data_IF_261615971042
#
_entry.id   IF_261615971042
#
_cell.length_a   1.000
_cell.length_b   1.000
_cell.length_c   1.000
_cell.angle_alpha   90.00
_cell.angle_beta   90.00
_cell.angle_gamma   90.00
#
_symmetry.space_group_name_H-M   'P 1'
#
loop_
_entity.id
_entity.type
_entity.pdbx_description
1 polymer ?
#
# COMPACT_ATOMS: atom_id res chain seq x y z
N UNK A 1 -2.45 -24.58 9.15
CA UNK A 1 -2.78 -23.48 9.26
C UNK A 1 -2.71 -22.35 8.71
N UNK A 2 -3.97 -21.68 9.75
CA UNK A 2 -4.61 -20.35 8.37
C UNK A 2 -3.33 -19.39 8.28
N UNK A 3 -3.13 -19.06 6.63
CA UNK A 3 -2.35 -18.02 6.26
C UNK A 3 -2.84 -17.09 5.30
N UNK A 4 -2.32 -15.65 4.98
CA UNK A 4 -2.40 -14.79 4.20
C UNK A 4 -1.45 -14.29 3.33
N UNK A 5 -1.56 -13.94 2.38
CA UNK A 5 0.07 -13.13 1.13
C UNK A 5 -0.82 -11.70 1.28
N UNK A 6 -0.11 -10.50 1.45
CA UNK A 6 -0.24 -9.48 1.25
C UNK A 6 0.47 -9.01 0.20
N UNK A 7 -0.53 -8.49 -0.91
CA UNK A 7 0.26 -7.99 -2.13
C UNK A 7 0.11 -6.18 -2.81
N UNK A 8 1.26 -5.98 -2.79
CA UNK A 8 2.15 -4.76 -2.76
C UNK A 8 1.92 -3.79 -4.03
N UNK A 9 1.01 -2.70 -4.15
CA UNK A 9 1.13 -2.23 -5.30
C UNK A 9 1.41 -0.65 -5.17
N UNK A 10 1.54 -0.16 -6.05
CA UNK A 10 2.07 1.61 -6.33
C UNK A 10 1.07 2.20 -7.37
N UNK A 11 1.62 2.35 -8.98
CA UNK A 11 1.12 2.86 -10.16
C UNK A 11 1.16 2.05 -10.84
N UNK A 12 -0.44 2.24 -11.24
CA UNK A 12 -0.57 1.39 -12.91
C UNK A 12 -1.04 2.34 -13.83
N UNK A 13 -0.42 1.52 -15.00
CA UNK A 13 -0.06 2.16 -16.44
C UNK A 13 -0.53 1.13 -17.29
N UNK A 14 -1.19 1.83 -18.31
CA UNK A 14 -1.28 1.08 -19.91
C UNK A 14 0.26 0.87 -20.27
N UNK A 15 0.37 -0.51 -20.72
CA UNK A 15 1.44 -0.92 -21.61
C UNK A 15 1.88 0.00 -23.05
N UNK A 16 0.99 0.47 -23.37
CA UNK A 16 1.77 1.56 -24.22
C UNK A 16 1.84 3.20 -24.33
N UNK A 17 1.37 3.59 -22.82
CA UNK A 17 1.86 4.43 -22.21
C UNK A 17 2.67 4.87 -21.71
N UNK A 18 3.60 3.32 -21.68
CA UNK A 18 5.01 3.00 -20.52
C UNK A 18 6.13 3.26 -21.53
N UNK A 19 6.98 4.10 -20.45
CA UNK A 19 8.20 4.73 -21.62
C UNK A 19 9.53 4.73 -20.75
N UNK A 20 10.18 3.28 -21.25
CA UNK A 20 11.77 2.81 -20.52
C UNK A 20 12.95 3.61 -20.37
N UNK A 21 12.49 4.57 -21.18
CA UNK A 21 13.85 5.68 -21.00
C UNK A 21 13.34 7.16 -20.16
N UNK A 22 12.02 7.13 -19.82
CA UNK A 22 11.43 8.28 -19.00
C UNK A 22 11.42 8.00 -17.49
N UNK A 23 11.85 8.78 -16.56
CA UNK A 23 11.62 8.88 -15.15
C UNK A 23 10.56 9.26 -14.46
N UNK A 24 9.56 8.37 -13.91
CA UNK A 24 7.82 9.49 -13.56
C UNK A 24 8.56 10.05 -11.97
N UNK A 25 8.46 11.27 -12.24
CA UNK A 25 8.81 11.94 -11.52
C UNK A 25 7.17 12.17 -10.67
N UNK A 26 7.72 12.24 -9.17
CA UNK A 26 6.29 11.56 -8.08
C UNK A 26 5.86 13.18 -7.96
N UNK A 27 4.25 13.80 -8.10
CA UNK A 27 3.70 14.73 -7.75
C UNK A 27 2.72 14.34 -6.79
N UNK A 28 3.39 15.39 -6.01
CA UNK A 28 2.79 15.40 -4.26
C UNK A 28 2.66 17.18 -4.13
N UNK A 29 1.79 17.16 -2.76
CA UNK A 29 0.90 18.39 -2.51
C UNK A 29 2.18 19.41 -1.60
N UNK A 30 2.61 17.77 -0.99
CA UNK A 30 4.35 18.20 -0.01
C UNK A 30 4.92 18.78 -0.76
N UNK A 31 6.20 20.04 -0.55
CA UNK A 31 7.51 19.87 -1.01
C UNK A 31 8.48 18.76 -1.17
N UNK A 32 8.36 18.31 -1.91
CA UNK A 32 9.41 16.95 -1.85
C UNK A 32 9.56 16.69 -3.43
N UNK A 33 10.69 16.06 -3.73
CA UNK A 33 11.22 15.85 -5.53
C UNK A 33 11.59 14.75 -5.03
N UNK A 34 11.06 13.53 -6.10
CA UNK A 34 12.18 11.87 -5.63
C UNK A 34 11.16 11.72 -7.40
N UNK A 35 11.99 10.64 -7.64
CA UNK A 35 11.29 9.48 -9.22
C UNK A 35 10.56 8.06 -8.14
N UNK A 36 9.33 8.12 -8.92
CA UNK A 36 8.58 6.70 -8.35
C UNK A 36 9.95 5.79 -9.59
N UNK A 37 10.75 4.49 -8.70
CA UNK A 37 11.32 3.54 -9.41
C UNK A 37 10.12 2.94 -9.80
N UNK A 38 10.40 2.39 -11.54
CA UNK A 38 10.33 1.65 -12.41
C UNK A 38 9.71 0.66 -12.29
N UNK A 39 10.32 -0.20 -11.55
CA UNK A 39 9.95 -1.51 -10.55
C UNK A 39 8.47 -1.51 -9.80
N UNK A 40 8.19 -0.17 -9.34
CA UNK A 40 6.80 -0.42 -8.58
C UNK A 40 5.56 0.25 -9.26
N UNK A 41 5.75 0.15 -10.88
CA UNK A 41 4.51 0.08 -11.45
C UNK A 41 4.34 -1.44 -11.61
N UNK A 42 2.95 -1.57 -12.17
CA UNK A 42 1.91 -3.14 -12.89
C UNK A 42 1.24 -2.13 -14.29
N UNK A 43 1.95 -2.75 -14.98
CA UNK A 43 0.64 -3.02 -16.41
C UNK A 43 -0.53 -3.29 -15.87
N UNK A 44 -1.57 -2.35 -16.61
CA UNK A 44 -2.91 -2.47 -16.51
C UNK A 44 -3.10 -4.03 -16.70
N UNK A 45 -3.16 -4.13 -18.07
CA UNK A 45 -3.41 -5.35 -18.66
C UNK A 45 -2.90 -6.55 -18.01
N UNK A 46 -1.90 -6.62 -16.61
CA UNK A 46 -1.44 -8.05 -16.16
C UNK A 46 -2.40 -7.60 -14.84
N UNK A 47 -2.79 -6.44 -14.08
CA UNK A 47 -3.37 -5.85 -13.35
C UNK A 47 -4.85 -6.86 -13.16
N UNK A 48 -5.51 -6.18 -14.73
CA UNK A 48 -7.01 -7.32 -14.67
C UNK A 48 -6.95 -9.12 -15.02
N UNK A 49 -5.73 -9.41 -15.92
CA UNK A 49 -5.58 -10.84 -15.42
C UNK A 49 -5.34 -11.64 -14.07
N UNK A 50 -4.54 -10.40 -12.98
CA UNK A 50 -3.95 -10.76 -11.83
C UNK A 50 -5.37 -11.07 -11.33
N UNK A 51 -6.30 -9.82 -11.05
CA UNK A 51 -7.59 -9.89 -10.38
C UNK A 51 -8.75 -10.70 -11.01
N UNK A 52 -9.01 -11.17 -12.49
CA UNK A 52 -9.47 -12.11 -12.83
C UNK A 52 -9.17 -13.56 -12.52
N UNK A 53 -7.84 -13.85 -12.13
CA UNK A 53 -7.03 -15.04 -11.32
C UNK A 53 -7.65 -15.46 -10.27
N UNK A 54 -7.19 -14.20 -9.40
CA UNK A 54 -8.15 -14.08 -7.61
C UNK A 54 -9.25 -14.27 -7.87
N UNK A 55 -10.06 -14.14 -8.99
CA UNK A 55 -11.66 -13.89 -8.56
C UNK A 55 -11.97 -15.80 -9.28
N UNK A 56 -11.56 -16.04 -10.10
CA UNK A 56 -11.88 -17.57 -11.26
C UNK A 56 -11.13 -18.15 -9.98
N UNK A 57 -10.02 -17.62 -9.21
CA UNK A 57 -9.26 -18.91 -8.24
C UNK A 57 -10.45 -19.24 -6.66
N UNK A 58 -11.27 -17.87 -6.65
CA UNK A 58 -11.98 -18.36 -5.62
C UNK A 58 -11.29 -17.65 -4.04
N UNK A 59 -9.99 -17.03 -4.72
CA UNK A 59 -9.71 -16.13 -3.80
C UNK A 59 -10.41 -14.83 -2.74
N UNK A 60 -10.38 -14.74 -1.28
CA UNK A 60 -11.08 -13.73 -0.43
C UNK A 60 -10.35 -12.56 -0.41
N UNK A 61 -10.95 -11.57 -0.99
CA UNK A 61 -9.71 -10.47 -0.15
C UNK A 61 -10.20 -10.35 0.97
N UNK A 62 -9.26 -9.85 2.00
CA UNK A 62 -8.98 -9.82 3.42
C UNK A 62 -9.44 -8.08 3.36
N UNK A 63 -10.07 -7.78 4.56
CA UNK A 63 -10.14 -6.38 5.20
C UNK A 63 -9.41 -6.40 6.64
N UNK A 64 -8.71 -5.02 7.25
CA UNK A 64 -8.22 -4.89 7.99
C UNK A 64 -8.29 -5.66 9.83
N UNK A 65 -9.80 -5.52 9.69
CA UNK A 65 -10.15 -6.19 10.90
C UNK A 65 -10.13 -7.62 10.81
N UNK A 66 -10.12 -8.42 10.02
CA UNK A 66 -9.62 -9.61 9.29
C UNK A 66 -8.68 -9.91 10.05
N UNK A 67 -7.70 -9.38 9.65
CA UNK A 67 -5.90 -9.86 9.61
C UNK A 67 -6.09 -9.67 11.56
N UNK A 68 -6.47 -7.92 12.35
CA UNK A 68 -6.95 -7.98 13.88
C UNK A 68 -7.15 -9.05 14.43
N UNK A 69 -8.42 -9.73 13.85
CA UNK A 69 -9.18 -10.53 14.78
C UNK A 69 -8.81 -12.04 14.59
N UNK A 70 -7.43 -12.25 13.45
CA UNK A 70 -6.72 -13.68 13.24
C UNK A 70 -5.50 -13.57 14.48
N UNK A 71 -4.95 -12.46 14.46
CA UNK A 71 -3.83 -12.01 15.74
C UNK A 71 -4.20 -12.25 16.86
N UNK A 72 -5.39 -11.46 16.90
CA UNK A 72 -5.55 -10.77 18.84
C UNK A 72 -6.98 -11.86 18.65
N UNK A 73 -7.73 -12.58 17.94
CA UNK A 73 -8.70 -13.39 18.73
C UNK A 73 -9.02 -14.79 18.22
N UNK A 74 -8.22 -15.21 17.62
CA UNK A 74 -7.47 -16.63 17.30
C UNK A 74 -9.00 -17.12 15.98
N UNK A 75 -9.53 -15.50 15.41
CA UNK A 75 -10.20 -16.30 14.95
C UNK A 75 -9.71 -16.88 12.93
N UNK A 76 -9.99 -17.75 12.91
CA UNK A 76 -9.21 -18.43 11.12
C UNK A 76 -9.57 -17.47 9.87
N UNK A 77 -9.21 -17.35 9.25
CA UNK A 77 -9.16 -16.41 7.72
C UNK A 77 -9.52 -17.85 7.20
N UNK A 78 -10.14 -17.65 5.67
CA UNK A 78 -10.34 -18.22 4.01
C UNK A 78 -9.55 -19.19 4.14
N UNK A 79 -9.21 -20.32 3.47
CA UNK A 79 -8.31 -20.75 3.07
C UNK A 79 -7.31 -20.30 1.80
N UNK A 80 -8.15 -19.37 1.10
CA UNK A 80 -7.34 -18.59 -0.05
C UNK A 80 -7.58 -17.04 -0.05
N UNK A 81 -6.37 -16.60 1.25
CA UNK A 81 -7.23 -15.23 1.71
C UNK A 81 -5.66 -14.29 0.85
N UNK A 82 -5.90 -13.45 0.50
CA UNK A 82 -4.94 -12.23 0.21
C UNK A 82 -5.73 -10.87 0.46
N UNK A 83 -4.75 -10.15 1.03
CA UNK A 83 -4.53 -8.65 1.22
C UNK A 83 -4.14 -7.70 0.22
N UNK A 84 -5.34 -6.94 -0.35
CA UNK A 84 -4.79 -5.64 -1.78
C UNK A 84 -4.36 -4.67 -1.11
N UNK A 85 -2.71 -4.09 -1.35
CA UNK A 85 -2.64 -2.96 -1.22
C UNK A 85 -2.27 -2.33 -2.06
N UNK A 86 -2.39 -0.95 -1.67
CA UNK A 86 -1.65 0.48 -2.39
C UNK A 86 -0.84 1.37 -1.57
N UNK A 87 -0.13 1.20 -1.90
CA UNK A 87 1.12 3.01 -1.43
C UNK A 87 0.55 3.90 -1.71
N UNK A 88 1.28 5.29 -1.27
CA UNK A 88 1.07 6.55 -1.80
C UNK A 88 -0.28 6.85 -2.45
N UNK A 89 -1.28 6.34 -2.81
CA UNK A 89 -2.73 6.43 -3.45
C UNK A 89 -2.54 7.24 -4.42
N UNK A 90 -1.44 7.04 -5.77
CA UNK A 90 -1.59 7.61 -6.84
C UNK A 90 -2.62 7.91 -7.88
N UNK A 91 -3.28 8.68 -8.89
CA UNK A 91 -4.48 8.62 -9.57
C UNK A 91 -4.67 7.43 -10.13
N UNK A 92 -3.73 6.61 -10.79
CA UNK A 92 -4.06 5.63 -11.30
C UNK A 92 -4.93 4.78 -10.19
N UNK A 93 -4.80 4.26 -8.84
CA UNK A 93 -5.50 3.81 -8.00
C UNK A 93 -6.92 3.79 -8.34
N UNK A 94 -7.54 5.19 -9.17
CA UNK A 94 -8.53 5.67 -9.18
C UNK A 94 -9.35 5.21 -10.13
N UNK A 95 -8.66 5.76 -11.55
CA UNK A 95 -8.60 5.95 -12.41
C UNK A 95 -8.56 3.90 -13.15
N UNK A 96 -8.23 3.15 -12.61
CA UNK A 96 -7.69 1.77 -13.03
C UNK A 96 -8.30 0.89 -12.06
N UNK A 97 -7.35 0.74 -10.97
CA UNK A 97 -7.76 -0.05 -10.05
C UNK A 97 -8.87 -0.44 -9.60
N UNK A 98 -9.86 1.07 -8.67
CA UNK A 98 -10.99 0.91 -8.11
C UNK A 98 -12.37 0.27 -9.25
N UNK A 99 -12.71 0.33 -10.38
CA UNK A 99 -13.39 0.06 -11.29
C UNK A 99 -12.95 -1.39 -11.12
N UNK A 100 -11.76 -1.52 -11.56
CA UNK A 100 -11.64 -3.50 -12.02
C UNK A 100 -11.94 -4.55 -10.42
N UNK A 101 -11.37 -3.50 -9.05
CA UNK A 101 -11.66 -4.22 -8.12
C UNK A 101 -13.32 -4.62 -7.13
N UNK A 102 -14.00 -2.83 -8.08
CA UNK A 102 -15.30 -2.80 -7.64
C UNK A 102 -16.17 -3.79 -8.93
N UNK A 103 -15.50 -4.34 -9.54
CA UNK A 103 -16.33 -5.18 -10.59
C UNK A 103 -16.35 -6.80 -10.00
N UNK A 104 -15.08 -6.68 -9.41
CA UNK A 104 -14.64 -8.65 -8.84
C UNK A 104 -15.44 -8.51 -7.39
N UNK A 105 -15.74 -7.35 -7.04
CA UNK A 105 -16.62 -7.20 -5.03
C UNK A 105 -15.34 -6.99 -4.70
N UNK A 106 -14.46 -7.00 -4.55
CA UNK A 106 -12.73 -7.20 -4.12
C UNK A 106 -12.76 -5.59 -2.78
N UNK A 107 -11.91 -5.71 -1.58
CA UNK A 107 -11.66 -4.72 -0.99
C UNK A 107 -10.28 -4.63 -1.23
N UNK A 108 -9.39 -3.47 -1.14
CA UNK A 108 -8.16 -3.44 -1.19
C UNK A 108 -8.15 -2.27 -0.07
N UNK A 109 -6.81 -2.22 0.99
CA UNK A 109 -6.10 -0.77 1.41
C UNK A 109 -5.16 0.38 0.56
N UNK A 110 -5.65 1.29 1.07
CA UNK A 110 -4.33 2.62 0.53
C UNK A 110 -4.21 2.95 1.53
N UNK A 111 -2.49 2.98 1.59
CA UNK A 111 -1.71 3.62 2.56
C UNK A 111 -1.26 4.77 2.11
N UNK A 112 -1.85 5.92 3.04
CA UNK A 112 -2.25 7.02 2.51
C UNK A 112 -0.67 7.93 3.34
N UNK A 113 -0.07 8.75 2.65
CA UNK A 113 1.14 9.68 3.12
C UNK A 113 0.50 11.07 3.06
N UNK A 114 -0.16 11.41 4.20
CA UNK A 114 -1.18 12.41 4.70
C UNK A 114 -0.87 13.70 3.35
N UNK A 115 0.26 14.24 3.79
CA UNK A 115 0.83 15.47 3.35
C UNK A 115 1.46 15.35 1.39
N UNK A 116 1.00 14.54 0.76
CA UNK A 116 1.14 14.20 -0.41
C UNK A 116 -0.32 14.56 -1.15
N UNK A 117 -1.44 14.25 -0.36
CA UNK A 117 -2.68 14.49 -0.80
C UNK A 117 -2.81 15.78 -1.21
N UNK A 118 -3.51 16.25 -2.20
CA UNK A 118 -3.74 17.38 -3.05
C UNK A 118 -4.97 17.92 -2.16
N UNK A 119 -5.11 18.89 -2.10
CA UNK A 119 -6.60 20.01 -1.45
C UNK A 119 -7.48 19.87 -2.63
N UNK A 120 -7.03 19.77 -4.06
CA UNK A 120 -7.59 19.83 -4.98
C UNK A 120 -7.30 18.67 -6.05
N UNK A 121 -8.24 18.45 -6.85
CA UNK A 121 -8.25 16.99 -8.28
C UNK A 121 -6.99 17.80 -9.08
N UNK A 122 -6.29 16.44 -9.07
CA UNK A 122 -5.18 17.23 -10.51
C UNK A 122 -5.42 16.12 -11.41
N UNK A 123 -5.13 16.42 -12.81
CA UNK A 123 -5.32 15.88 -13.72
C UNK A 123 -4.21 14.19 -13.57
N UNK A 124 -5.03 13.18 -14.69
CA UNK A 124 -3.69 12.03 -14.62
C UNK A 124 -2.89 12.35 -15.56
N UNK A 125 -1.33 11.96 -15.41
CA UNK A 125 -0.46 12.56 -16.32
C UNK A 125 -0.04 10.78 -16.81
N UNK A 126 0.51 10.56 -17.60
CA UNK A 126 1.15 9.37 -17.96
C UNK A 126 2.92 9.31 -18.25
N UNK A 127 2.94 10.59 -17.62
CA UNK A 127 4.76 10.26 -17.69
C UNK A 127 4.75 11.34 -15.90
N UNK A 128 4.11 11.16 -15.42
CA UNK A 128 4.17 11.62 -13.83
C UNK A 128 3.60 10.47 -12.79
N UNK A 129 3.54 10.78 -11.71
CA UNK A 129 3.36 9.70 -10.38
C UNK A 129 2.03 10.88 -9.43
N UNK A 130 1.31 10.73 -10.08
CA UNK A 130 -0.12 12.36 -9.81
C UNK A 130 -0.49 11.48 -8.39
N UNK A 131 -0.44 12.17 -7.08
CA UNK A 131 -1.15 11.63 -5.61
C UNK A 131 -2.52 12.04 -6.27
N UNK A 132 -3.36 11.80 -5.41
CA UNK A 132 -4.72 11.60 -5.27
C UNK A 132 -5.12 13.26 -4.69
N UNK A 133 -6.61 13.49 -4.47
CA UNK A 133 -6.93 14.73 -3.60
C UNK A 133 -7.64 14.43 -2.59
N UNK A 134 -7.50 14.55 -1.29
CA UNK A 134 -8.59 13.86 -0.32
C UNK A 134 -9.71 13.93 -0.50
N UNK A 135 -10.38 14.85 -1.47
CA UNK A 135 -11.96 14.18 -1.78
C UNK A 135 -12.18 13.25 -2.97
N UNK A 136 -11.04 13.01 -3.47
CA UNK A 136 -10.91 11.47 -4.39
C UNK A 136 -10.69 10.19 -3.92
N UNK A 137 -10.33 10.35 -2.22
CA UNK A 137 -10.37 8.84 -1.48
C UNK A 137 -11.60 8.89 -0.94
N UNK A 138 -12.80 9.56 -1.10
CA UNK A 138 -14.41 9.42 -0.71
C UNK A 138 -14.80 9.02 -1.98
N UNK A 139 -14.18 8.93 -2.71
CA UNK A 139 -15.24 8.61 -4.31
C UNK A 139 -14.53 6.95 -4.14
N UNK A 140 -13.98 6.64 -3.87
CA UNK A 140 -13.58 4.86 -3.70
C UNK A 140 -13.68 4.18 -2.38
N UNK A 141 -14.08 5.03 -1.44
CA UNK A 141 -14.22 4.26 0.32
C UNK A 141 -15.27 3.00 0.31
N UNK A 142 -15.99 2.41 -1.02
CA UNK A 142 -16.90 0.91 -0.94
C UNK A 142 -16.03 0.15 -1.03
N UNK A 143 -14.49 0.70 -1.81
CA UNK A 143 -13.36 -0.93 -2.05
C UNK A 143 -12.33 -0.54 -0.95
N UNK A 144 -12.07 0.52 -1.35
CA UNK A 144 -10.61 0.69 -0.40
C UNK A 144 -10.76 1.27 1.55
N UNK A 145 -9.96 0.69 2.19
CA UNK A 145 -9.92 0.88 3.67
C UNK A 145 -8.76 1.80 3.57
N UNK A 146 -8.61 3.25 3.93
CA UNK A 146 -7.23 4.23 4.43
C UNK A 146 -6.82 3.77 5.61
N UNK A 147 -5.40 3.24 5.66
CA UNK A 147 -4.87 3.55 6.33
C UNK A 147 -3.14 4.44 6.84
N UNK A 148 -2.79 4.30 7.70
CA UNK A 148 -1.56 5.15 7.32
C UNK A 148 -0.14 5.04 7.29
N UNK A 149 0.53 5.40 6.29
CA UNK A 149 1.69 5.35 5.46
C UNK A 149 2.41 7.30 5.80
N UNK A 150 2.12 7.43 6.80
CA UNK A 150 2.84 8.69 7.52
C UNK A 150 2.09 9.76 6.91
N UNK A 151 2.49 10.92 8.12
CA UNK A 151 2.17 12.27 7.61
C UNK A 151 3.14 12.50 6.61
N UNK A 152 4.20 12.88 6.36
CA UNK A 152 5.04 13.59 5.78
C UNK A 152 6.82 12.81 5.79
N UNK A 153 7.08 11.47 6.48
CA UNK A 153 7.70 10.89 6.66
C UNK A 153 8.38 10.69 5.22
N UNK A 154 7.42 10.11 4.71
CA UNK A 154 8.05 9.26 3.57
C UNK A 154 9.03 10.26 2.31
N UNK A 155 10.07 10.42 3.01
CA UNK A 155 11.16 11.40 1.81
C UNK A 155 12.37 10.26 2.81
N UNK A 156 13.42 10.98 1.61
CA UNK A 156 14.75 10.22 1.41
C UNK A 156 15.51 11.50 1.01
N UNK A 157 16.57 11.76 1.39
CA UNK A 157 17.78 12.63 0.83
C UNK A 157 19.41 11.83 0.91
N UNK A 158 19.61 12.00 -0.16
CA UNK A 158 20.62 10.82 0.19
C UNK A 158 20.65 9.55 0.05
N UNK A 159 19.68 8.30 -0.64
CA UNK A 159 19.59 7.06 -0.01
C UNK A 159 19.12 6.81 1.39
N UNK A 160 19.15 7.93 2.24
CA UNK A 160 18.59 7.79 3.25
C UNK A 160 17.20 8.27 3.89
N UNK A 161 16.50 7.29 4.38
CA UNK A 161 15.24 7.91 4.46
C UNK A 161 14.67 8.47 5.51
N UNK A 162 13.75 8.99 6.10
CA UNK A 162 13.49 9.65 7.26
C UNK A 162 13.06 8.93 8.29
N UNK A 163 13.26 7.79 8.05
CA UNK A 163 12.80 6.17 9.26
C UNK A 163 13.84 6.33 9.64
N UNK A 164 14.95 5.82 9.06
CA UNK A 164 16.20 6.16 9.68
C UNK A 164 16.23 6.94 10.89
N UNK A 165 16.32 7.94 10.26
CA UNK A 165 17.13 8.83 11.32
C UNK A 165 16.54 10.25 12.17
N UNK A 166 15.15 9.77 12.24
CA UNK A 166 14.05 10.32 12.97
C UNK A 166 14.30 10.36 14.43
N UNK A 167 13.86 11.55 15.09
CA UNK A 167 13.59 11.07 16.81
C UNK A 167 12.42 10.56 16.62
N UNK A 168 11.97 10.12 18.46
CA UNK A 168 11.16 9.74 18.85
C UNK A 168 9.24 10.85 18.96
N UNK A 169 9.95 12.21 19.49
CA UNK A 169 8.56 13.21 19.38
C UNK A 169 8.41 13.56 18.24
N UNK A 170 9.02 13.41 17.13
CA UNK A 170 8.85 13.76 15.93
C UNK A 170 8.20 13.02 14.94
N UNK A 171 8.67 11.62 15.11
CA UNK A 171 7.47 10.49 14.82
C UNK A 171 6.57 9.87 15.27
N UNK A 172 6.52 10.42 16.63
CA UNK A 172 5.42 10.31 17.39
C UNK A 172 3.64 11.48 16.45
N UNK A 173 4.39 12.79 16.54
CA UNK A 173 3.79 13.59 16.15
C UNK A 173 3.23 13.70 14.42
N UNK A 174 4.38 12.88 13.66
CA UNK A 174 3.88 12.77 12.48
C UNK A 174 2.55 11.73 12.37
N UNK A 175 3.10 10.49 13.08
CA UNK A 175 2.00 9.50 12.70
C UNK A 175 0.84 9.77 13.12
N UNK A 176 0.57 10.32 14.51
CA UNK A 176 -1.04 10.79 15.04
C UNK A 176 -1.22 11.53 13.62
N UNK A 177 -0.70 13.03 13.12
CA UNK A 177 -0.74 13.62 12.29
C UNK A 177 -1.95 12.67 11.14
N UNK A 178 -1.28 11.98 11.10
CA UNK A 178 -2.02 10.92 9.92
C UNK A 178 -2.84 10.24 10.52
N UNK A 179 -3.08 9.38 11.37
CA UNK A 179 -4.30 8.80 12.10
C UNK A 179 -4.83 9.34 12.51
N UNK A 180 -4.84 10.71 12.28
CA UNK A 180 -6.15 11.54 12.80
C UNK A 180 -7.05 11.80 11.65
N UNK A 181 -6.69 11.85 10.43
CA UNK A 181 -7.29 11.73 9.12
C UNK A 181 -7.42 10.24 8.21
N UNK A 182 -6.95 9.61 8.66
CA UNK A 182 -6.94 7.69 7.93
C UNK A 182 -8.47 7.25 8.93
N UNK A 183 -9.07 6.14 8.19
CA UNK A 183 -10.49 5.67 9.09
C UNK A 183 -9.79 4.98 9.92
N UNK A 184 -9.00 3.89 9.00
CA UNK A 184 -8.61 3.07 10.02
C UNK A 184 -7.74 3.27 11.15
N UNK A 185 -7.53 2.79 12.49
CA UNK A 185 -6.38 3.08 13.34
C UNK A 185 -5.68 2.54 13.65
N UNK A 186 -4.45 2.30 14.26
CA UNK A 186 -3.33 1.91 14.45
C UNK A 186 -3.05 0.53 13.47
N UNK A 187 -2.71 1.06 12.22
CA UNK A 187 -2.35 0.08 11.46
C UNK A 187 -1.50 1.18 10.28
N UNK A 188 0.30 0.64 10.20
CA UNK A 188 0.96 1.52 9.41
C UNK A 188 1.49 0.33 8.77
N UNK A 189 2.01 1.28 7.35
CA UNK A 189 3.18 0.60 6.36
C UNK A 189 3.96 1.47 6.65
N UNK A 190 5.42 0.88 6.45
CA UNK A 190 6.37 1.69 6.61
C UNK A 190 7.14 2.56 5.27
N UNK A 191 6.98 3.52 5.12
CA UNK A 191 7.83 4.29 4.05
C UNK A 191 8.63 3.42 3.71
N UNK A 192 9.06 3.14 2.47
CA UNK A 192 9.47 2.90 1.47
C UNK A 192 10.48 1.29 2.10
N UNK A 193 9.77 0.84 3.07
CA UNK A 193 10.08 -0.33 3.71
C UNK A 193 11.30 -0.31 4.66
N UNK A 194 12.17 1.03 4.62
CA UNK A 194 13.28 0.71 5.44
C UNK A 194 13.07 1.83 6.75
N UNK A 195 13.56 1.56 7.97
CA UNK A 195 13.55 2.31 9.31
C UNK A 195 14.35 1.66 9.88
N UNK A 196 14.94 2.49 11.24
CA UNK A 196 15.19 1.75 12.71
C UNK A 196 14.28 0.79 13.02
N UNK A 197 14.89 0.07 14.20
CA UNK A 197 14.08 -0.87 14.83
C UNK A 197 13.57 -0.17 16.08
N UNK A 198 13.63 1.10 16.27
CA UNK A 198 13.39 1.83 17.88
C UNK A 198 11.87 2.22 17.20
N UNK A 199 11.25 2.51 15.61
CA UNK A 199 10.11 2.63 14.87
C UNK A 199 9.36 1.74 15.30
N UNK A 200 10.16 0.63 15.60
CA UNK A 200 8.92 -0.84 15.50
C UNK A 200 8.58 -1.00 17.05
N UNK A 201 9.63 -0.37 17.79
CA UNK A 201 9.16 -0.41 19.13
C UNK A 201 8.15 0.83 19.81
N UNK A 202 8.68 2.35 18.99
CA UNK A 202 7.35 3.19 19.41
C UNK A 202 5.94 3.35 18.65
N UNK A 203 5.97 1.76 17.66
CA UNK A 203 4.75 2.05 17.52
C UNK A 203 3.72 0.87 18.40
N UNK A 204 4.03 0.07 19.25
CA UNK A 204 3.95 -0.71 19.89
C UNK A 204 3.67 -0.13 21.12
N UNK A 205 4.78 0.94 21.31
CA UNK A 205 3.93 1.93 22.30
C UNK A 205 2.91 2.81 22.14
N UNK A 206 2.19 2.97 21.05
CA UNK A 206 1.91 3.82 20.51
C UNK A 206 0.35 3.40 20.63
N UNK A 207 0.58 1.38 20.63
CA UNK A 207 -0.76 0.99 20.57
C UNK A 207 -0.95 0.04 19.15
N UNK A 208 -0.10 0.45 18.17
CA UNK A 208 -0.51 0.07 16.58
C UNK A 208 -0.90 -1.33 17.15
N UNK A 209 -1.92 -1.84 16.22
CA UNK A 209 -1.88 -3.33 15.89
C UNK A 209 -1.22 -4.29 14.77
N UNK A 210 -1.14 -3.43 13.24
CA UNK A 210 -0.61 -3.98 12.51
C UNK A 210 0.49 -3.33 12.04
N UNK A 211 1.58 -3.13 11.63
CA UNK A 211 2.01 -3.07 10.32
C UNK A 211 2.78 -4.04 9.57
N UNK A 212 3.14 -3.14 8.71
CA UNK A 212 3.28 -3.54 7.19
C UNK A 212 4.70 -3.11 6.50
N UNK A 213 5.59 -4.15 6.30
CA UNK A 213 7.26 -3.98 6.02
C UNK A 213 7.06 -4.39 4.45
N UNK A 214 7.97 -4.38 3.54
CA UNK A 214 8.10 -4.92 2.06
C UNK A 214 8.92 -5.96 1.97
N UNK A 215 8.98 -6.77 3.21
CA UNK A 215 9.72 -7.80 3.00
C UNK A 215 8.68 -8.40 2.36
N UNK A 216 8.94 -9.44 1.48
CA UNK A 216 8.50 -10.70 0.80
C UNK A 216 8.01 -11.99 1.66
N UNK A 217 6.58 -12.43 1.25
CA UNK A 217 6.53 -13.98 1.99
C UNK A 217 5.10 -13.45 2.55
N UNK A 218 4.94 -15.07 2.79
CA UNK A 218 3.44 -15.18 3.47
C UNK A 218 3.62 -15.21 5.14
N UNK A 219 2.50 -14.64 5.82
CA UNK A 219 2.04 -14.18 7.25
C UNK A 219 1.51 -15.14 7.62
N UNK A 220 1.72 -16.04 8.81
CA UNK A 220 0.39 -16.62 9.90
C UNK A 220 1.19 -16.40 11.16
N UNK A 221 0.12 -16.91 12.13
CA UNK A 221 -0.24 -16.47 13.51
C UNK A 221 1.52 -16.67 13.95
N UNK A 222 2.44 -16.90 13.52
CA UNK A 222 3.55 -16.71 14.37
C UNK A 222 4.48 -15.76 13.82
N UNK A 223 3.65 -14.89 12.92
CA UNK A 223 4.49 -13.57 12.42
C UNK A 223 4.09 -12.33 13.54
N UNK A 224 5.26 -11.69 13.55
CA UNK A 224 5.05 -10.28 14.28
C UNK A 224 4.17 -9.56 13.20
N UNK A 225 2.67 -9.12 14.32
CA UNK A 225 1.76 -8.30 13.98
C UNK A 225 2.58 -7.13 13.53
N UNK A 226 3.51 -6.68 14.02
CA UNK A 226 4.47 -4.99 13.54
C UNK A 226 5.26 -5.59 12.37
N UNK A 227 5.05 -6.99 11.74
CA UNK A 227 6.60 -6.78 10.63
C UNK A 227 5.73 -7.57 9.87
N UNK A 228 4.29 -7.08 8.99
CA UNK A 228 3.73 -8.07 8.10
C UNK A 228 4.60 -8.45 6.67
N UNK A 229 4.79 -9.29 6.21
CA UNK A 229 5.31 -9.50 5.25
C UNK A 229 4.66 -9.03 3.53
N UNK A 230 4.90 -8.28 2.44
CA UNK A 230 3.91 -8.24 1.76
C UNK A 230 4.98 -8.63 0.19
N UNK A 231 4.39 -8.73 -0.48
CA UNK A 231 4.36 -9.18 -1.79
C UNK A 231 4.84 -8.31 -2.78
N UNK A 232 5.70 -7.42 -2.82
CA UNK A 232 5.83 -6.23 -4.10
C UNK A 232 5.15 -7.04 -5.76
N UNK A 233 4.48 -6.63 -6.11
CA UNK A 233 3.97 -6.63 -7.47
C UNK A 233 4.18 -5.92 -8.40
N UNK A 234 5.57 -6.29 -9.01
CA UNK A 234 6.57 -5.20 -10.17
C UNK A 234 6.52 -5.39 -11.81
N UNK A 235 6.43 -4.56 -12.53
CA UNK A 235 6.11 -3.97 -13.29
C UNK A 235 6.08 -4.93 -14.45
N UNK A 236 7.01 -5.89 -14.23
CA UNK A 236 7.55 -7.36 -15.37
C UNK A 236 6.88 -8.74 -14.53
N UNK A 237 5.80 -8.11 -13.70
CA UNK A 237 5.30 -9.52 -12.78
C UNK A 237 4.09 -10.11 -13.50
N UNK A 238 4.40 -11.11 -14.41
CA UNK A 238 3.35 -12.29 -15.54
C UNK A 238 2.20 -12.57 -14.57
N UNK A 239 1.39 -13.23 -14.99
CA UNK A 239 0.19 -14.01 -14.44
C UNK A 239 1.27 -15.12 -13.74
N UNK A 240 1.71 -15.83 -13.88
CA UNK A 240 2.74 -17.13 -13.63
C UNK A 240 3.56 -17.08 -12.26
N UNK A 241 4.52 -15.83 -12.96
CA UNK A 241 5.16 -14.84 -11.60
C UNK A 241 4.36 -14.54 -10.04
N UNK A 242 3.03 -14.05 -10.69
CA UNK A 242 2.03 -13.32 -9.63
C UNK A 242 1.83 -14.80 -8.92
N UNK A 243 1.17 -16.30 -9.55
CA UNK A 243 0.63 -17.32 -8.96
C UNK A 243 1.42 -17.89 -8.06
N UNK A 244 3.02 -17.74 -8.48
CA UNK A 244 3.98 -17.99 -7.62
C UNK A 244 4.32 -17.09 -6.33
N UNK A 245 3.84 -16.35 -6.69
CA UNK A 245 3.84 -15.44 -4.71
C UNK A 245 2.75 -15.58 -4.15
N UNK A 246 1.15 -16.46 -4.39
CA UNK A 246 0.30 -16.78 -4.12
C UNK A 246 0.28 -18.76 -3.31
N UNK A 247 1.34 -19.01 -3.50
CA UNK A 247 1.64 -20.48 -3.44
C UNK A 247 2.97 -20.65 -2.18
#
# INVERSE_FOLDING_TARGET
MSAFHVLMYHEIIKKEDFNTNNNSIIKVNQQYEDILPKPLFVFLEEFEKQMDYLHKSGYVTLKLHHIIEFFYKNKPLPEKSVLITFDDMYKSSLIYAYPILKKYGFSAVGFVVLDWLFNEEKSYSKTESVCLSKGELDKMKDVFQYANHSKALHTRKDGVTALQTIDKDSFISDVKGCENFVEVKNIYAYPFGVFKEEVVHWLKELGFLLAFTTEGGRNDINTNPLMLHRNAVVLQCTLEQFKTILN
#
